data_IF_047188233663
#
_entry.id   IF_047188233663
#
_cell.length_a   1.000
_cell.length_b   1.000
_cell.length_c   1.000
_cell.angle_alpha   90.00
_cell.angle_beta   90.00
_cell.angle_gamma   90.00
#
_symmetry.space_group_name_H-M   'P 1'
#
loop_
_entity.id
_entity.type
_entity.pdbx_description
1 polymer ?
#
# COMPACT_ATOMS: atom_id res chain seq x y z
N UNK A 1 -0.99 21.61 -17.66
CA UNK A 1 -2.52 21.03 -17.66
C UNK A 1 -1.75 19.45 -17.03
N UNK A 2 -0.51 18.87 -15.94
CA UNK A 2 -0.67 17.76 -15.81
C UNK A 2 0.04 18.32 -13.62
N UNK A 3 -0.71 19.71 -13.06
CA UNK A 3 -0.80 20.29 -11.95
C UNK A 3 -1.13 19.29 -11.30
N UNK A 4 -2.20 18.22 -11.74
CA UNK A 4 -3.20 17.16 -10.53
C UNK A 4 -2.82 15.98 -10.95
N UNK A 5 -2.44 15.48 -9.36
CA UNK A 5 -2.82 13.67 -9.69
C UNK A 5 -3.78 13.01 -10.66
N UNK A 6 -5.14 13.43 -10.84
CA UNK A 6 -6.12 13.09 -11.37
C UNK A 6 -5.89 12.95 -12.53
N UNK A 7 -5.09 14.12 -13.27
CA UNK A 7 -4.64 13.61 -14.78
C UNK A 7 -3.71 13.06 -15.16
N UNK A 8 -3.30 12.13 -14.23
CA UNK A 8 -2.09 10.84 -14.94
C UNK A 8 -3.03 9.75 -14.68
N UNK A 9 -4.03 9.32 -13.92
CA UNK A 9 -5.19 9.11 -14.16
C UNK A 9 -6.13 8.86 -14.87
N UNK A 10 -6.38 9.91 -15.46
CA UNK A 10 -7.70 10.25 -16.75
C UNK A 10 -6.63 9.70 -17.93
N UNK A 11 -5.11 10.02 -18.34
CA UNK A 11 -4.52 9.39 -19.35
C UNK A 11 -4.40 7.74 -19.57
N UNK A 12 -4.68 7.39 -18.55
CA UNK A 12 -4.29 6.10 -18.85
C UNK A 12 -5.63 5.31 -18.19
N UNK A 13 -6.68 5.82 -18.79
CA UNK A 13 -7.92 4.92 -18.49
C UNK A 13 -8.21 4.15 -18.99
N UNK A 14 -7.96 3.85 -20.59
CA UNK A 14 -7.86 2.19 -20.51
C UNK A 14 -7.52 1.39 -19.75
N UNK A 15 -6.07 1.66 -19.19
CA UNK A 15 -5.40 0.40 -18.29
C UNK A 15 -6.15 0.46 -16.99
N UNK A 16 -6.53 1.58 -16.42
CA UNK A 16 -7.54 1.48 -15.55
C UNK A 16 -8.62 0.44 -15.78
N UNK A 17 -9.73 0.83 -17.11
CA UNK A 17 -9.94 -0.53 -16.77
C UNK A 17 -10.58 -1.95 -16.77
N UNK A 18 -9.48 -1.99 -17.34
CA UNK A 18 -8.49 -3.50 -17.50
C UNK A 18 -8.72 -3.78 -15.96
N UNK A 19 -7.42 -2.67 -15.03
CA UNK A 19 -7.81 -3.27 -13.67
C UNK A 19 -8.90 -3.18 -12.95
N UNK A 20 -9.85 -2.25 -13.49
CA UNK A 20 -11.10 -2.99 -12.90
C UNK A 20 -12.19 -4.37 -13.15
N UNK A 21 -12.04 -4.20 -14.23
CA UNK A 21 -12.71 -5.51 -14.54
C UNK A 21 -11.69 -6.63 -13.91
N UNK A 22 -10.51 -7.28 -14.40
CA UNK A 22 -9.65 -8.18 -13.56
C UNK A 22 -9.84 -7.82 -12.16
N UNK A 23 -9.88 -6.78 -11.47
CA UNK A 23 -10.05 -6.42 -9.90
C UNK A 23 -11.37 -7.22 -9.57
N UNK A 24 -12.54 -6.65 -9.98
CA UNK A 24 -13.74 -7.34 -9.76
C UNK A 24 -13.80 -8.51 -9.63
N UNK A 25 -13.65 -9.14 -10.98
CA UNK A 25 -13.33 -10.68 -11.26
C UNK A 25 -12.98 -11.46 -10.33
N UNK A 26 -11.42 -10.82 -9.74
CA UNK A 26 -10.45 -11.37 -9.04
C UNK A 26 -11.07 -11.61 -7.54
N UNK A 27 -11.57 -10.25 -6.88
CA UNK A 27 -12.25 -9.74 -5.47
C UNK A 27 -13.62 -10.64 -5.19
N UNK A 28 -14.41 -10.46 -6.63
CA UNK A 28 -15.60 -10.92 -6.27
C UNK A 28 -15.25 -12.75 -6.50
N UNK A 29 -14.60 -13.28 -7.21
CA UNK A 29 -14.12 -14.77 -6.95
C UNK A 29 -13.45 -14.99 -5.69
N UNK A 30 -12.98 -14.03 -4.75
CA UNK A 30 -12.35 -14.67 -3.44
C UNK A 30 -13.61 -15.13 -2.09
N UNK A 31 -14.48 -14.65 -3.20
CA UNK A 31 -16.21 -15.53 -2.21
C UNK A 31 -16.00 -17.18 -2.38
N UNK A 32 -16.11 -17.19 -3.69
CA UNK A 32 -15.81 -19.05 -4.38
C UNK A 32 -15.29 -19.67 -2.82
N UNK A 33 -14.02 -19.07 -2.58
CA UNK A 33 -13.48 -19.88 -1.42
C UNK A 33 -14.35 -20.07 -0.13
N UNK A 34 -14.74 -19.11 0.34
CA UNK A 34 -15.60 -19.72 1.83
C UNK A 34 -17.07 -20.52 1.40
N UNK A 35 -17.62 -20.06 0.07
CA UNK A 35 -19.14 -20.86 -0.34
C UNK A 35 -18.38 -22.69 -0.65
N UNK A 36 -17.34 -22.62 -1.23
CA UNK A 36 -16.77 -24.00 -1.66
C UNK A 36 -16.52 -25.04 -0.18
N UNK A 37 -15.70 -24.40 0.56
CA UNK A 37 -15.42 -24.73 1.57
C UNK A 37 -16.88 -25.02 2.35
N UNK A 38 -17.82 -24.33 2.87
CA UNK A 38 -19.60 -24.94 3.12
C UNK A 38 -19.52 -26.08 2.32
N UNK A 39 -20.12 -25.97 0.89
CA UNK A 39 -20.14 -26.98 0.50
C UNK A 39 -19.73 -27.90 0.16
N UNK A 40 -18.10 -28.03 0.89
CA UNK A 40 -17.21 -29.36 0.84
C UNK A 40 -18.38 -29.55 2.21
N UNK A 41 -18.13 -28.88 3.12
CA UNK A 41 -18.47 -29.03 4.58
C UNK A 41 -20.16 -30.64 4.43
N UNK A 42 -20.89 -28.92 3.91
CA UNK A 42 -21.98 -30.52 3.86
C UNK A 42 -22.09 -31.80 2.93
N UNK A 43 -21.09 -31.38 2.12
CA UNK A 43 -21.70 -32.78 1.49
C UNK A 43 -20.45 -34.13 2.05
N UNK A 44 -19.55 -33.35 3.16
CA UNK A 44 -18.82 -34.42 3.48
C UNK A 44 -20.49 -35.35 4.52
N UNK A 45 -21.00 -34.05 5.64
CA UNK A 45 -21.95 -34.55 6.45
C UNK A 45 -23.32 -35.56 5.43
N UNK A 46 -23.54 -35.56 4.27
CA UNK A 46 -24.24 -35.95 3.66
C UNK A 46 -23.88 -37.45 3.51
N UNK A 47 -22.27 -37.38 2.89
CA UNK A 47 -21.91 -38.52 2.70
C UNK A 47 -22.01 -39.50 3.83
N UNK A 48 -21.57 -39.07 5.38
CA UNK A 48 -21.70 -39.91 6.38
C UNK A 48 -23.20 -40.65 6.62
N UNK A 49 -23.88 -39.20 6.30
CA UNK A 49 -25.19 -39.91 6.43
C UNK A 49 -25.82 -40.83 5.25
N UNK A 50 -24.90 -41.36 4.54
CA UNK A 50 -25.33 -42.13 3.38
C UNK A 50 -26.14 -41.31 2.55
N UNK A 51 -26.34 -40.44 2.00
CA UNK A 51 -27.23 -39.78 1.16
C UNK A 51 -26.51 -39.23 -0.01
N UNK A 52 -25.46 -39.54 -0.08
CA UNK A 52 -23.87 -38.84 -1.03
C UNK A 52 -23.20 -39.76 -1.37
N UNK A 53 -22.30 -39.92 -2.10
CA UNK A 53 -21.32 -40.72 -2.71
C UNK A 53 -19.86 -40.02 -2.55
N UNK A 54 -18.96 -40.37 -2.49
CA UNK A 54 -17.30 -39.80 -2.47
C UNK A 54 -16.83 -39.13 -4.09
N UNK A 55 -17.53 -39.46 -4.83
CA UNK A 55 -17.69 -38.87 -6.15
C UNK A 55 -18.35 -37.85 -6.17
N UNK A 56 -19.16 -37.17 -5.41
CA UNK A 56 -20.15 -36.01 -5.45
C UNK A 56 -18.98 -35.06 -4.57
N UNK A 57 -17.99 -35.51 -3.90
CA UNK A 57 -16.80 -34.42 -2.95
C UNK A 57 -15.65 -34.36 -4.13
N UNK A 58 -15.23 -35.25 -4.82
CA UNK A 58 -14.36 -35.61 -6.08
C UNK A 58 -14.68 -34.26 -6.92
N UNK A 59 -15.68 -34.14 -7.86
CA UNK A 59 -16.72 -33.17 -8.19
C UNK A 59 -16.30 -31.30 -7.88
N UNK A 60 -16.49 -31.53 -6.17
CA UNK A 60 -16.94 -30.33 -5.78
C UNK A 60 -15.69 -29.97 -5.50
N UNK A 61 -14.41 -31.15 -5.16
CA UNK A 61 -12.80 -30.01 -5.76
C UNK A 61 -12.41 -29.85 -6.35
N UNK A 62 -12.77 -30.39 -8.05
CA UNK A 62 -12.17 -30.07 -9.01
C UNK A 62 -12.94 -29.25 -9.65
N UNK A 63 -14.02 -28.55 -9.22
CA UNK A 63 -14.99 -27.13 -9.74
C UNK A 63 -14.35 -26.38 -8.83
N UNK A 64 -13.84 -26.62 -7.47
CA UNK A 64 -13.12 -25.69 -6.68
C UNK A 64 -11.57 -25.15 -7.43
N UNK A 65 -10.63 -26.03 -7.93
CA UNK A 65 -9.90 -25.98 -8.12
C UNK A 65 -9.63 -25.19 -9.19
N UNK A 66 -10.31 -25.66 -10.42
CA UNK A 66 -10.97 -24.60 -11.49
C UNK A 66 -11.46 -22.89 -11.45
N UNK A 67 -12.30 -23.08 -10.54
CA UNK A 67 -12.80 -22.19 -9.91
C UNK A 67 -11.55 -20.78 -9.57
N UNK A 68 -10.93 -21.48 -8.79
CA UNK A 68 -9.59 -20.73 -7.77
C UNK A 68 -8.52 -20.43 -8.87
N UNK A 69 -8.04 -21.69 -9.77
CA UNK A 69 -7.13 -21.10 -11.25
C UNK A 69 -7.38 -19.99 -12.13
N UNK A 70 -8.73 -19.99 -11.83
CA UNK A 70 -9.50 -18.55 -13.00
C UNK A 70 -9.59 -17.53 -12.18
N UNK A 71 -10.12 -17.39 -10.86
CA UNK A 71 -9.62 -16.42 -10.07
C UNK A 71 -8.11 -15.82 -10.00
N UNK A 72 -7.02 -16.91 -9.27
CA UNK A 72 -5.82 -16.56 -9.73
C UNK A 72 -4.94 -16.00 -11.05
N UNK A 73 -5.59 -16.73 -12.16
CA UNK A 73 -5.38 -15.93 -13.38
C UNK A 73 -5.72 -14.25 -13.34
N UNK A 74 -6.88 -14.28 -12.77
CA UNK A 74 -7.22 -12.65 -12.77
C UNK A 74 -6.84 -11.57 -12.13
N UNK A 75 -6.08 -12.51 -11.04
CA UNK A 75 -4.91 -12.10 -10.55
C UNK A 75 -3.73 -11.59 -10.43
N UNK A 76 -3.26 -12.56 -11.18
CA UNK A 76 -2.40 -12.20 -12.26
C UNK A 76 -2.18 -11.18 -13.11
N UNK A 77 -3.30 -11.25 -14.47
CA UNK A 77 -3.84 -10.07 -15.08
C UNK A 77 -4.07 -8.46 -14.18
N UNK A 78 -4.32 -8.31 -13.13
CA UNK A 78 -4.53 -7.42 -12.26
C UNK A 78 -3.04 -6.55 -11.94
N UNK A 79 -2.72 -8.02 -11.11
CA UNK A 79 -1.08 -7.16 -10.92
C UNK A 79 -0.54 -6.74 -12.38
N UNK A 80 -0.55 -7.32 -13.21
CA UNK A 80 0.34 -6.93 -14.45
C UNK A 80 0.03 -5.36 -15.08
N UNK A 81 -1.47 -5.38 -14.78
CA UNK A 81 -2.13 -4.04 -15.44
C UNK A 81 -1.74 -2.87 -14.19
N UNK A 82 -1.83 -3.14 -12.94
CA UNK A 82 -1.76 -2.16 -12.11
C UNK A 82 0.28 -1.52 -12.01
N UNK A 83 1.18 -2.79 -12.40
CA UNK A 83 2.56 -2.65 -12.19
C UNK A 83 2.67 -1.67 -13.76
N UNK A 84 1.99 -1.86 -14.63
CA UNK A 84 2.06 -1.18 -16.23
C UNK A 84 1.63 0.09 -16.14
N UNK A 85 0.43 0.27 -15.34
CA UNK A 85 0.17 1.71 -14.78
C UNK A 85 0.86 2.62 -14.11
N UNK A 86 1.89 1.95 -13.11
CA UNK A 86 2.39 2.97 -12.23
C UNK A 86 3.96 3.26 -12.93
N UNK A 87 4.44 2.37 -14.09
CA UNK A 87 5.24 2.48 -15.04
C UNK A 87 4.91 3.46 -15.99
N UNK A 88 3.98 3.40 -16.63
CA UNK A 88 3.65 4.52 -17.10
C UNK A 88 3.52 6.03 -17.02
N UNK A 89 2.85 6.00 -15.85
CA UNK A 89 2.86 7.21 -14.49
C UNK A 89 4.23 7.50 -14.60
N UNK A 90 4.80 7.29 -13.75
CA UNK A 90 6.30 7.29 -13.37
C UNK A 90 7.01 7.79 -14.28
N UNK A 91 7.11 7.29 -15.83
CA UNK A 91 7.50 7.88 -17.29
C UNK A 91 6.94 9.13 -17.55
N UNK A 92 5.38 9.20 -17.46
CA UNK A 92 4.97 10.40 -17.54
C UNK A 92 5.31 11.77 -16.61
N UNK A 93 5.43 11.16 -15.17
CA UNK A 93 6.16 12.33 -14.49
C UNK A 93 7.24 13.02 -14.26
N UNK A 94 9.00 11.85 -14.65
CA UNK A 94 9.99 12.35 -14.84
C UNK A 94 9.84 12.93 -16.29
N UNK A 95 9.16 12.67 -17.57
CA UNK A 95 9.33 13.47 -18.47
C UNK A 95 8.54 14.82 -18.19
N UNK A 96 7.40 14.92 -17.52
CA UNK A 96 6.87 16.64 -17.43
C UNK A 96 7.91 17.24 -16.61
N UNK A 97 8.77 16.57 -15.44
CA UNK A 97 9.37 16.93 -14.60
C UNK A 97 10.96 17.57 -15.40
N UNK A 98 11.28 16.76 -15.60
CA UNK A 98 12.77 17.11 -17.23
C UNK A 98 12.70 18.17 -18.12
N UNK A 99 11.53 17.95 -18.60
CA UNK A 99 10.56 19.59 -19.50
C UNK A 99 11.03 20.42 -18.77
N UNK A 100 10.34 20.19 -17.04
CA UNK A 100 10.19 21.60 -16.85
C UNK A 100 11.57 21.80 -16.40
N UNK A 101 12.54 21.02 -15.20
CA UNK A 101 13.53 21.47 -14.91
C UNK A 101 15.01 21.93 -16.49
N UNK A 102 15.00 21.76 -17.74
CA UNK A 102 15.47 22.09 -18.46
C UNK A 102 14.87 23.46 -18.91
N UNK A 103 13.61 23.88 -18.48
CA UNK A 103 13.33 25.63 -19.15
C UNK A 103 13.65 26.44 -17.74
N UNK A 104 14.22 25.62 -16.53
CA UNK A 104 14.57 26.49 -15.34
C UNK A 104 15.75 27.36 -15.26
N UNK A 105 16.27 28.57 -15.17
CA UNK A 105 17.35 28.98 -14.90
C UNK A 105 18.44 28.47 -14.13
N UNK A 106 19.46 28.68 -14.31
CA UNK A 106 20.87 28.17 -13.65
C UNK A 106 20.65 28.64 -12.42
N UNK A 107 20.01 30.02 -11.77
CA UNK A 107 19.70 30.91 -10.60
C UNK A 107 19.16 29.76 -9.63
N UNK A 108 17.85 29.24 -10.03
CA UNK A 108 16.87 29.03 -9.67
C UNK A 108 16.86 27.44 -9.73
N UNK A 109 18.28 26.80 -10.03
CA UNK A 109 18.55 25.56 -9.93
C UNK A 109 19.68 25.49 -8.89
N UNK A 110 20.18 26.84 -8.69
CA UNK A 110 21.24 27.01 -8.13
C UNK A 110 21.18 26.93 -6.00
N UNK A 111 19.66 27.77 -6.33
CA UNK A 111 18.70 28.07 -5.06
C UNK A 111 18.77 26.60 -4.00
N UNK A 112 17.95 25.76 -5.43
CA UNK A 112 17.23 24.43 -4.84
C UNK A 112 18.18 23.63 -4.23
N UNK A 113 19.60 23.76 -4.86
CA UNK A 113 20.78 22.78 -4.80
C UNK A 113 20.85 21.41 -5.61
N UNK A 114 21.48 21.20 -6.27
CA UNK A 114 21.49 20.06 -7.35
C UNK A 114 21.27 18.83 -7.08
N UNK A 115 21.49 18.30 -5.68
CA UNK A 115 21.10 17.42 -4.55
C UNK A 115 19.56 16.85 -4.36
N UNK A 116 18.92 18.11 -4.13
CA UNK A 116 17.57 18.73 -3.97
C UNK A 116 16.85 18.22 -4.80
N UNK A 117 17.11 18.18 -6.31
CA UNK A 117 16.32 18.51 -7.31
C UNK A 117 16.45 17.12 -8.05
N UNK A 118 17.91 16.60 -7.85
CA UNK A 118 17.90 14.70 -7.95
C UNK A 118 17.19 14.10 -7.21
N UNK A 119 17.18 14.31 -5.54
CA UNK A 119 16.17 13.83 -4.92
C UNK A 119 14.98 13.56 -5.59
N UNK A 120 14.37 14.85 -5.62
CA UNK A 120 12.75 15.38 -6.38
C UNK A 120 12.45 14.46 -7.73
N UNK A 121 13.68 14.78 -8.41
CA UNK A 121 13.49 13.85 -9.62
C UNK A 121 13.16 12.54 -9.86
N UNK A 122 14.02 11.71 -9.00
CA UNK A 122 14.21 10.52 -8.83
C UNK A 122 13.22 9.61 -7.77
N UNK A 123 13.48 9.79 -6.12
CA UNK A 123 12.85 9.43 -5.40
C UNK A 123 11.31 10.18 -4.94
N UNK A 124 10.78 11.23 -5.03
CA UNK A 124 9.87 11.83 -4.93
C UNK A 124 9.03 11.48 -6.04
N UNK A 125 9.37 11.23 -7.28
CA UNK A 125 8.43 10.70 -8.47
C UNK A 125 8.81 9.20 -7.85
N UNK A 126 9.47 8.57 -7.64
CA UNK A 126 8.71 6.80 -7.51
C UNK A 126 8.23 6.63 -6.37
N UNK A 127 8.69 7.62 -5.46
CA UNK A 127 7.38 7.63 -3.99
C UNK A 127 6.09 7.74 -4.19
N UNK A 128 5.64 8.53 -5.16
CA UNK A 128 4.53 9.11 -5.80
C UNK A 128 3.72 8.45 -6.88
N UNK A 129 4.35 7.27 -7.79
CA UNK A 129 4.16 6.60 -8.54
C UNK A 129 4.07 5.52 -7.88
N UNK A 130 4.16 4.66 -6.97
CA UNK A 130 3.89 3.89 -6.00
C UNK A 130 2.97 4.00 -5.01
N UNK A 131 2.97 5.12 -4.53
CA UNK A 131 1.78 5.20 -3.71
C UNK A 131 0.48 5.54 -4.71
N UNK A 132 0.62 5.70 -6.00
CA UNK A 132 -0.52 5.58 -6.81
C UNK A 132 -0.94 4.00 -6.93
N UNK A 133 0.12 3.46 -7.17
CA UNK A 133 0.02 2.01 -7.72
C UNK A 133 -0.50 1.22 -6.41
N UNK A 134 -0.51 1.38 -5.34
CA UNK A 134 -0.71 0.55 -3.99
C UNK A 134 -1.65 1.42 -3.76
N UNK A 135 -2.39 2.34 -3.57
CA UNK A 135 -3.94 3.30 -3.60
C UNK A 135 -4.69 2.33 -4.82
N UNK A 136 -4.15 2.24 -5.96
CA UNK A 136 -4.65 1.24 -6.72
C UNK A 136 -4.99 -0.24 -6.73
N UNK A 137 -4.18 -0.63 -5.92
CA UNK A 137 -4.34 -2.21 -5.71
C UNK A 137 -5.03 -2.10 -4.16
N UNK A 138 -4.87 -1.11 -3.29
CA UNK A 138 -5.92 -1.51 -2.55
C UNK A 138 -7.22 -1.66 -2.04
N UNK A 139 -7.88 -0.57 -3.55
CA UNK A 139 -8.93 0.07 -3.19
C UNK A 139 -9.60 -1.55 -3.87
N UNK A 140 -8.98 -2.22 -4.35
CA UNK A 140 -9.39 -3.64 -5.03
C UNK A 140 -9.23 -4.54 -3.96
N UNK A 141 -8.35 -4.74 -2.80
CA UNK A 141 -7.97 -5.86 -2.51
C UNK A 141 -8.11 -5.69 -0.87
N UNK A 142 -9.00 -4.74 -0.65
CA UNK A 142 -9.11 -4.19 0.87
C UNK A 142 -11.30 -4.00 0.36
N UNK A 143 -10.75 -2.50 -0.49
CA UNK A 143 -12.15 -2.12 -0.61
C UNK A 143 -12.80 -2.90 -0.67
N UNK A 144 -13.09 -3.51 -1.92
CA UNK A 144 -14.04 -4.39 -2.90
C UNK A 144 -13.80 -5.57 -1.93
N UNK A 145 -13.29 -6.01 -1.60
CA UNK A 145 -13.23 -7.79 -0.71
C UNK A 145 -13.97 -6.98 0.40
N UNK A 146 -13.35 -6.55 1.29
CA UNK A 146 -14.44 -6.11 2.15
C UNK A 146 -16.46 -6.05 1.77
N UNK A 147 -16.26 -5.24 1.30
CA UNK A 147 -17.60 -4.99 0.65
C UNK A 147 -18.31 -6.16 -0.14
N UNK A 148 -17.56 -6.81 -0.50
CA UNK A 148 -18.16 -8.99 -1.49
C UNK A 148 -18.09 -9.40 0.26
N UNK A 149 -17.16 -9.61 1.19
CA UNK A 149 -17.54 -10.20 2.37
C UNK A 149 -18.54 -9.69 3.41
N UNK A 150 -18.75 -8.42 3.80
CA UNK A 150 -19.33 -8.32 4.00
C UNK A 150 -20.43 -8.38 3.46
N UNK A 151 -20.89 -8.19 2.35
CA UNK A 151 -22.38 -8.35 1.54
C UNK A 151 -22.90 -9.89 1.49
N UNK A 152 -21.98 -10.68 1.69
CA UNK A 152 -22.13 -12.49 1.66
C UNK A 152 -22.51 -12.71 3.36
N UNK A 153 -22.06 -12.08 4.31
CA UNK A 153 -22.60 -12.15 5.58
C UNK A 153 -24.05 -11.52 5.90
N UNK A 154 -24.07 -10.76 5.19
CA UNK A 154 -25.26 -9.94 5.70
C UNK A 154 -26.43 -10.76 4.53
N UNK A 155 -25.96 -11.48 3.72
CA UNK A 155 -26.42 -12.53 2.89
C UNK A 155 -27.38 -13.49 3.21
N UNK A 156 -26.11 -14.06 4.11
CA UNK A 156 -26.32 -15.36 5.04
C UNK A 156 -27.10 -15.10 6.15
N UNK A 157 -26.77 -14.31 6.97
CA UNK A 157 -27.67 -13.86 8.34
C UNK A 157 -27.33 -12.35 8.98
N UNK A 158 -28.29 -11.39 8.25
CA UNK A 158 -27.92 -10.13 8.76
C UNK A 158 -28.10 -9.53 10.19
N UNK A 159 -28.43 -10.28 10.76
CA UNK A 159 -28.59 -9.95 12.49
C UNK A 159 -27.34 -10.23 12.99
N UNK A 160 -26.54 -11.35 13.07
CA UNK A 160 -25.06 -12.03 13.19
C UNK A 160 -23.93 -11.08 12.31
N UNK A 161 -24.63 -10.87 11.14
CA UNK A 161 -23.42 -10.47 10.17
C UNK A 161 -23.30 -8.74 11.24
N UNK A 162 -24.45 -8.41 11.55
CA UNK A 162 -24.40 -6.78 12.16
C UNK A 162 -23.19 -6.53 13.57
N UNK A 163 -23.55 -7.70 14.71
CA UNK A 163 -23.14 -8.03 15.58
C UNK A 163 -21.75 -8.87 15.80
N UNK A 164 -21.19 -9.55 14.32
CA UNK A 164 -19.93 -9.40 14.08
C UNK A 164 -18.99 -8.65 13.72
N UNK A 165 -19.86 -7.82 13.04
CA UNK A 165 -19.16 -6.69 12.02
C UNK A 165 -18.38 -5.57 13.38
N UNK A 166 -19.32 -5.38 14.46
CA UNK A 166 -18.70 -4.87 15.98
C UNK A 166 -17.31 -4.72 16.13
N UNK A 167 -16.53 -5.83 15.90
CA UNK A 167 -15.11 -6.37 16.36
C UNK A 167 -14.16 -5.79 15.29
N UNK A 168 -14.35 -5.79 14.01
CA UNK A 168 -12.90 -5.06 12.51
C UNK A 168 -13.04 -3.63 13.40
N UNK A 169 -13.80 -2.83 13.55
CA UNK A 169 -13.86 -1.44 13.85
C UNK A 169 -13.02 -1.48 15.21
N UNK A 170 -13.54 -2.25 16.43
CA UNK A 170 -12.70 -2.37 17.44
C UNK A 170 -11.33 -2.46 17.32
N UNK A 171 -10.83 -3.55 16.47
CA UNK A 171 -9.50 -3.87 15.90
C UNK A 171 -8.48 -2.45 15.95
N UNK A 172 -9.31 -2.11 14.71
CA UNK A 172 -8.76 -0.54 14.29
C UNK A 172 -8.81 0.94 15.36
N UNK A 173 -9.52 0.67 16.04
CA UNK A 173 -9.26 1.61 17.42
C UNK A 173 -8.48 1.18 18.17
N UNK A 174 -8.09 0.12 18.77
CA UNK A 174 -6.67 -0.60 19.54
C UNK A 174 -5.65 -0.37 18.43
N UNK A 175 -5.52 -0.57 17.21
CA UNK A 175 -4.56 -0.21 16.17
C UNK A 175 -3.75 1.41 16.12
N UNK A 176 -4.92 1.81 16.08
CA UNK A 176 -4.80 3.56 16.24
C UNK A 176 -3.98 3.91 17.48
N UNK A 177 -4.86 3.49 18.59
CA UNK A 177 -4.42 4.07 19.68
C UNK A 177 -2.44 3.34 19.90
N UNK A 178 -2.19 2.17 19.34
CA UNK A 178 -0.93 1.23 19.66
C UNK A 178 0.17 2.37 18.80
N UNK A 179 -0.94 2.81 17.69
CA UNK A 179 0.49 3.36 16.28
C UNK A 179 1.47 4.56 17.15
N UNK A 180 0.72 5.12 17.96
CA UNK A 180 1.42 6.34 18.63
C UNK A 180 2.85 5.66 19.38
N UNK A 181 2.46 4.80 19.72
CA UNK A 181 3.60 4.21 20.75
C UNK A 181 4.48 3.37 20.00
N UNK A 182 3.80 2.52 18.58
CA UNK A 182 5.11 2.26 17.39
C UNK A 182 5.68 3.35 16.81
N UNK A 183 4.88 4.96 16.89
CA UNK A 183 5.54 5.58 16.26
C UNK A 183 6.97 6.34 17.03
N UNK A 184 6.78 6.12 18.22
CA UNK A 184 7.74 6.69 19.55
C UNK A 184 8.93 5.84 19.10
N UNK A 185 8.60 4.71 19.33
CA UNK A 185 9.46 4.04 19.57
C UNK A 185 10.50 4.02 18.14
N UNK A 186 9.85 4.10 17.06
CA UNK A 186 10.38 4.02 15.55
C UNK A 186 11.55 4.99 15.81
N UNK A 187 10.91 6.19 16.33
CA UNK A 187 11.57 7.36 16.15
C UNK A 187 13.05 7.46 17.03
N UNK A 188 12.39 6.61 18.43
CA UNK A 188 13.79 6.80 18.80
C UNK A 188 14.64 5.82 18.44
N UNK A 189 14.13 4.31 17.82
CA UNK A 189 14.95 3.69 16.90
C UNK A 189 15.85 4.31 15.96
N UNK A 190 15.22 5.22 14.82
CA UNK A 190 15.75 5.60 14.28
C UNK A 190 17.19 6.47 14.37
N UNK A 191 16.87 7.51 16.00
CA UNK A 191 18.04 8.20 16.47
C UNK A 191 19.09 7.36 16.87
N UNK A 192 18.73 6.43 17.71
CA UNK A 192 20.13 5.45 17.85
C UNK A 192 20.88 4.68 16.17
N UNK A 193 20.13 4.22 15.48
CA UNK A 193 20.79 4.46 14.25
C UNK A 193 21.24 5.19 13.52
N UNK A 194 21.10 6.41 13.31
CA UNK A 194 21.96 7.62 13.33
C UNK A 194 23.55 7.85 13.61
N UNK A 195 23.17 7.98 15.30
CA UNK A 195 24.10 7.90 16.11
C UNK A 195 24.98 7.12 16.17
N UNK A 196 24.62 5.53 16.33
CA UNK A 196 25.48 4.58 15.57
C UNK A 196 26.16 5.09 14.62
N UNK A 197 25.54 5.06 13.49
CA UNK A 197 26.35 5.76 11.67
C UNK A 197 27.32 6.57 11.69
N UNK A 198 26.73 7.55 12.94
CA UNK A 198 27.58 8.91 12.75
C UNK A 198 29.17 7.96 13.94
N UNK A 199 28.97 7.60 14.94
CA UNK A 199 30.34 6.90 15.08
C UNK A 199 30.94 6.06 14.44
N UNK A 200 30.28 5.05 13.55
CA UNK A 200 30.88 4.02 12.79
C UNK A 200 31.53 4.75 11.66
N UNK A 201 31.74 6.37 11.10
CA UNK A 201 31.77 7.19 10.58
C UNK A 201 32.97 7.87 10.76
N UNK A 202 32.56 7.93 11.89
CA UNK A 202 34.18 8.27 13.01
C UNK A 202 35.21 7.75 12.94
N UNK A 203 34.49 6.82 13.80
CA UNK A 203 36.14 5.08 13.63
C UNK A 203 36.38 5.14 12.68
N UNK A 204 35.72 4.77 11.06
CA UNK A 204 36.30 4.60 9.75
C UNK A 204 37.15 5.82 9.71
N UNK A 205 36.79 7.11 9.63
CA UNK A 205 37.56 7.73 8.78
C UNK A 205 38.83 8.52 9.75
N UNK A 206 38.81 8.20 11.16
CA UNK A 206 39.95 8.97 12.10
C UNK A 206 40.83 6.95 12.71
N UNK A 207 40.38 6.26 12.10
CA UNK A 207 41.33 5.03 12.49
C UNK A 207 42.48 4.93 12.42
N UNK A 208 43.49 5.86 11.62
CA UNK A 208 44.65 5.88 11.66
C UNK A 208 45.06 6.74 12.98
N UNK A 209 44.13 7.76 13.13
CA UNK A 209 44.43 8.83 14.13
C UNK A 209 44.34 8.19 15.35
N UNK A 210 43.72 7.70 15.77
CA UNK A 210 42.89 6.38 17.38
C UNK A 210 44.28 5.65 16.86
N UNK A 211 44.67 5.22 16.09
CA UNK A 211 45.65 4.47 16.53
C UNK A 211 47.21 4.86 16.88
N UNK A 212 47.31 6.03 16.43
CA UNK A 212 48.70 7.09 16.49
C UNK A 212 48.92 6.82 17.83
N UNK A 213 47.74 8.06 18.68
CA UNK A 213 47.37 8.11 19.88
C UNK A 213 47.07 6.92 20.71
N UNK A 214 46.91 5.76 20.58
CA UNK A 214 46.83 4.49 21.42
C UNK A 214 45.30 4.59 22.08
N UNK A 215 44.12 5.48 21.21
CA UNK A 215 42.91 5.17 22.19
C UNK A 215 41.73 4.82 21.54
N UNK A 216 42.59 3.30 20.81
CA UNK A 216 41.44 2.61 20.34
C UNK A 216 40.77 1.66 21.36
N UNK A 217 41.08 1.54 22.06
CA UNK A 217 40.32 0.81 23.10
C UNK A 217 39.20 1.59 24.33
N UNK A 218 39.79 2.82 24.35
CA UNK A 218 38.01 4.05 24.59
C UNK A 218 37.57 4.26 23.79
N UNK A 219 38.02 4.41 22.47
CA UNK A 219 37.07 4.47 21.59
C UNK A 219 35.96 2.92 21.02
N UNK A 220 36.61 1.81 21.40
CA UNK A 220 35.81 0.85 21.39
C UNK A 220 34.81 0.59 21.92
N UNK A 221 34.88 0.95 23.74
CA UNK A 221 33.85 0.94 24.46
C UNK A 221 33.00 2.35 24.59
N UNK A 222 33.07 3.29 24.27
CA UNK A 222 32.08 4.28 23.42
C UNK A 222 31.27 3.53 22.17
N UNK A 223 31.67 2.55 21.21
CA UNK A 223 31.20 2.74 20.37
C UNK A 223 30.39 1.35 20.65
N UNK A 224 30.67 0.40 21.77
CA UNK A 224 29.90 -0.98 22.07
C UNK A 224 28.52 -0.36 23.33
N UNK A 225 28.77 1.20 23.76
CA UNK A 225 28.01 2.02 24.17
C UNK A 225 26.61 2.52 23.27
N UNK A 226 27.12 2.83 22.40
CA UNK A 226 26.13 3.29 20.97
C UNK A 226 25.71 2.17 20.37
N UNK A 227 25.91 1.12 20.16
CA UNK A 227 25.81 -0.03 19.88
C UNK A 227 24.48 -0.94 20.82
N UNK A 228 25.11 -0.94 21.93
CA UNK A 228 23.88 -1.38 22.89
C UNK A 228 22.74 -0.19 23.33
N UNK A 229 22.69 0.57 22.96
CA UNK A 229 21.91 2.00 22.96
C UNK A 229 20.90 1.91 21.82
N UNK A 230 21.40 1.26 20.90
CA UNK A 230 20.64 0.97 19.16
C UNK A 230 20.11 -0.22 19.52
N UNK A 231 20.82 -1.08 20.17
CA UNK A 231 20.02 -2.73 20.37
C UNK A 231 19.10 -2.76 20.71
N UNK A 232 19.16 -1.65 22.45
CA UNK A 232 17.63 -1.75 23.09
C UNK A 232 16.70 -1.14 22.17
N UNK A 233 16.62 0.18 21.43
CA UNK A 233 15.97 0.68 20.88
C UNK A 233 15.38 -0.07 19.74
N UNK A 234 16.67 -0.99 19.18
CA UNK A 234 15.95 -1.51 18.09
C UNK A 234 14.78 -3.00 18.41
N UNK A 235 15.52 -3.34 19.60
CA UNK A 235 14.48 -4.48 19.85
C UNK A 235 13.17 -3.65 20.88
N UNK A 236 12.88 -2.80 21.41
CA UNK A 236 11.68 -2.08 21.85
C UNK A 236 10.90 -1.76 20.74
N UNK A 237 11.83 -1.10 19.78
CA UNK A 237 10.62 -1.18 18.25
C UNK A 237 10.10 -1.96 17.22
N UNK A 238 10.55 -3.61 17.39
CA UNK A 238 10.23 -4.96 16.71
C UNK A 238 9.33 -5.06 17.52
N UNK A 239 9.42 -4.95 19.22
CA UNK A 239 8.09 -5.65 20.18
C UNK A 239 6.85 -4.91 20.10
N UNK A 240 7.05 -3.91 19.97
CA UNK A 240 5.58 -2.91 19.82
C UNK A 240 4.99 -3.06 18.20
N UNK A 241 6.36 -3.17 16.90
CA UNK A 241 5.71 -3.27 15.97
C UNK A 241 5.56 -4.77 15.54
N UNK A 242 5.71 -5.80 16.41
CA UNK A 242 5.24 -7.05 16.30
C UNK A 242 4.22 -7.73 17.16
N UNK A 243 3.54 -6.36 18.17
CA UNK A 243 2.44 -6.39 18.45
C UNK A 243 1.48 -6.62 18.41
N UNK A 244 1.54 -5.82 17.01
CA UNK A 244 0.17 -5.85 16.23
C UNK A 244 -0.52 -6.72 16.00
N UNK A 245 -0.05 -7.69 15.38
CA UNK A 245 -0.89 -8.93 14.30
C UNK A 245 -1.27 -9.81 15.70
N UNK A 246 -0.90 -10.33 16.67
CA UNK A 246 -1.77 -11.15 17.64
C UNK A 246 -2.70 -10.14 18.33
N UNK A 247 -2.77 -8.61 18.22
CA UNK A 247 -3.98 -8.10 18.90
C UNK A 247 -5.30 -8.36 17.89
N UNK A 248 -4.66 -7.96 16.28
CA UNK A 248 -5.80 -8.39 15.63
C UNK A 248 -6.38 -9.73 15.97
N UNK A 249 -5.54 -10.46 16.01
CA UNK A 249 -6.13 -12.09 15.93
C UNK A 249 -6.89 -12.50 16.97
N UNK A 250 -6.69 -12.09 18.46
CA UNK A 250 -6.89 -12.21 19.44
C UNK A 250 -8.71 -11.30 19.23
N UNK A 251 -8.74 -10.18 18.95
CA UNK A 251 -10.22 -9.31 18.66
C UNK A 251 -10.90 -10.15 17.88
N UNK A 252 -10.06 -10.59 16.97
CA UNK A 252 -10.74 -11.47 15.53
C UNK A 252 -11.39 -12.56 16.26
N UNK A 253 -10.30 -13.24 16.58
CA UNK A 253 -10.98 -14.39 17.42
C UNK A 253 -12.34 -14.43 18.46
N UNK A 254 -12.92 -14.05 18.98
CA UNK A 254 -13.75 -13.13 20.05
C UNK A 254 -14.84 -13.02 19.02
N UNK A 255 -14.78 -12.52 17.82
CA UNK A 255 -15.46 -12.35 16.65
C UNK A 255 -16.06 -13.95 16.31
N UNK A 256 -15.30 -14.90 15.91
CA UNK A 256 -14.89 -15.86 15.93
C UNK A 256 -15.88 -17.08 16.84
N UNK A 257 -15.43 -16.80 18.31
CA UNK A 257 -17.03 -17.71 19.57
C UNK A 257 -17.97 -16.81 19.34
N UNK A 258 -17.86 -16.28 19.31
CA UNK A 258 -19.31 -15.42 18.84
C UNK A 258 -20.34 -15.91 18.31
N UNK A 259 -19.97 -15.83 16.99
CA UNK A 259 -20.51 -16.66 15.69
C UNK A 259 -20.59 -18.14 16.32
N UNK A 260 -19.52 -18.97 17.01
CA UNK A 260 -19.82 -20.12 17.27
C UNK A 260 -20.68 -20.33 18.37
N UNK A 261 -21.17 -19.43 19.10
CA UNK A 261 -22.28 -19.73 19.96
C UNK A 261 -23.38 -19.62 19.07
N UNK A 262 -23.60 -18.00 18.56
CA UNK A 262 -24.73 -18.14 17.70
C UNK A 262 -25.31 -18.61 16.65
N UNK A 263 -24.27 -19.08 15.89
CA UNK A 263 -24.19 -19.74 14.54
C UNK A 263 -24.36 -21.20 14.92
N UNK A 264 -24.02 -21.88 15.96
CA UNK A 264 -24.48 -23.17 16.71
C UNK A 264 -25.90 -23.44 16.78
N UNK A 265 -25.82 -22.54 17.78
CA UNK A 265 -27.61 -22.46 18.23
C UNK A 265 -28.66 -22.37 17.19
N UNK A 266 -28.33 -21.68 15.66
CA UNK A 266 -29.20 -21.70 15.01
C UNK A 266 -28.87 -22.90 14.04
N UNK A 267 -27.70 -23.66 13.80
CA UNK A 267 -27.30 -25.33 13.08
C UNK A 267 -28.36 -25.64 14.02
N UNK A 268 -28.60 -26.27 15.71
CA UNK A 268 -29.69 -26.83 16.52
C UNK A 268 -30.45 -26.63 16.39
N UNK A 269 -31.19 -25.69 15.37
CA UNK A 269 -32.49 -25.21 15.21
C UNK A 269 -33.43 -24.40 16.48
N UNK A 270 -32.10 -24.11 17.22
CA UNK A 270 -32.77 -23.23 18.82
C UNK A 270 -32.50 -21.68 18.54
N UNK A 271 -31.77 -21.59 17.13
CA UNK A 271 -31.37 -19.71 17.06
C UNK A 271 -33.03 -19.18 16.35
N UNK A 272 -32.39 -18.15 15.60
CA UNK A 272 -33.48 -17.11 15.05
C UNK A 272 -33.35 -17.78 13.66
N UNK A 273 -32.92 -18.51 13.07
CA UNK A 273 -32.63 -18.70 11.77
C UNK A 273 -32.31 -20.34 11.99
N UNK A 274 -32.70 -21.36 10.86
CA UNK A 274 -32.35 -22.76 10.53
C UNK A 274 -31.24 -22.70 9.55
N UNK A 275 -29.86 -22.90 10.09
CA UNK A 275 -28.83 -23.25 9.33
C UNK A 275 -28.51 -24.69 8.98
N UNK A 276 -27.63 -24.76 7.86
CA UNK A 276 -27.07 -26.23 7.97
C UNK A 276 -25.73 -26.19 7.96
N UNK A 277 -25.18 -26.72 8.39
CA UNK A 277 -23.56 -26.88 8.49
C UNK A 277 -22.61 -25.94 7.19
N UNK A 278 -23.16 -26.43 6.12
CA UNK A 278 -22.76 -25.49 5.21
C UNK A 278 -22.85 -23.91 4.33
N UNK A 279 -23.71 -23.72 5.29
CA UNK A 279 -24.38 -22.02 6.16
C UNK A 279 -23.05 -21.65 7.10
N UNK A 280 -23.16 -22.59 7.81
CA UNK A 280 -22.10 -22.87 9.26
C UNK A 280 -20.73 -22.12 8.90
N UNK A 281 -20.60 -22.97 7.85
CA UNK A 281 -18.74 -23.08 7.69
C UNK A 281 -18.58 -22.10 6.26
N UNK A 282 -19.24 -21.84 5.63
CA UNK A 282 -19.11 -20.57 4.99
C UNK A 282 -19.45 -19.26 5.14
N UNK A 283 -20.30 -18.96 7.11
CA UNK A 283 -20.39 -17.60 7.28
C UNK A 283 -18.80 -17.70 7.98
N UNK A 284 -18.05 -18.26 9.31
CA UNK A 284 -17.23 -18.28 9.70
C UNK A 284 -15.55 -17.96 9.19
N UNK A 285 -15.96 -18.84 7.64
CA UNK A 285 -14.17 -18.62 6.71
C UNK A 285 -14.62 -17.32 6.06
N UNK A 286 -15.98 -16.77 5.91
CA UNK A 286 -16.36 -15.02 5.12
C UNK A 286 -15.53 -14.36 6.63
N UNK A 287 -16.10 -14.80 7.28
CA UNK A 287 -16.00 -13.59 8.53
C UNK A 287 -13.86 -13.59 8.77
N UNK A 288 -14.00 -14.81 9.20
CA UNK A 288 -12.47 -14.84 9.58
C UNK A 288 -11.31 -14.23 8.00
N UNK A 289 -11.87 -14.23 6.81
CA UNK A 289 -11.43 -13.41 5.69
C UNK A 289 -11.65 -11.93 5.74
N UNK A 290 -12.84 -11.48 6.12
CA UNK A 290 -13.30 -10.28 6.33
C UNK A 290 -12.11 -9.72 7.41
N UNK A 291 -12.15 -10.00 8.84
CA UNK A 291 -11.53 -9.78 9.43
C UNK A 291 -9.84 -9.66 9.50
N UNK A 292 -9.23 -10.08 8.68
CA UNK A 292 -8.12 -10.84 7.96
C UNK A 292 -7.78 -9.43 6.94
N UNK A 293 -8.25 -8.93 5.70
CA UNK A 293 -8.70 -7.83 4.85
C UNK A 293 -8.57 -6.13 6.03
N UNK A 294 -9.50 -6.62 6.82
CA UNK A 294 -9.89 -5.17 7.89
C UNK A 294 -8.43 -4.54 8.21
N UNK A 295 -7.82 -5.83 8.89
CA UNK A 295 -6.40 -5.38 9.37
C UNK A 295 -5.28 -4.69 8.06
N UNK A 296 -5.40 -4.68 6.81
CA UNK A 296 -4.55 -4.58 6.00
C UNK A 296 -5.07 -3.48 5.89
N UNK A 297 -6.07 -2.54 5.78
CA UNK A 297 -6.69 -1.45 5.52
C UNK A 297 -6.04 -0.05 5.80
N UNK A 298 -5.20 -0.51 7.14
CA UNK A 298 -4.20 0.44 7.67
C UNK A 298 -3.31 0.73 7.28
N UNK A 299 -2.68 -0.30 6.34
CA UNK A 299 -1.11 0.06 5.38
C UNK A 299 -1.54 0.88 4.18
N UNK A 300 -2.89 1.37 3.51
CA UNK A 300 -3.68 2.28 2.36
C UNK A 300 -3.14 3.54 3.07
N UNK A 301 -3.60 4.25 3.90
CA UNK A 301 -3.33 5.26 4.92
C UNK A 301 -1.96 5.70 4.29
N UNK A 302 -1.22 5.01 5.13
CA UNK A 302 0.45 5.01 5.11
C UNK A 302 0.99 5.14 3.70
N UNK A 303 0.87 4.32 2.83
CA UNK A 303 1.04 4.86 1.14
C UNK A 303 0.45 5.86 0.30
N UNK A 304 -0.75 6.11 1.02
CA UNK A 304 -1.71 7.46 0.56
C UNK A 304 -0.21 8.84 0.92
N UNK A 305 -0.58 8.83 2.28
CA UNK A 305 0.19 9.92 2.78
C UNK A 305 1.86 10.66 2.33
N UNK A 306 2.14 9.38 1.99
CA UNK A 306 3.66 9.09 1.54
C UNK A 306 3.87 10.15 -0.16
N UNK A 307 2.76 9.24 -0.23
CA UNK A 307 2.62 9.43 -1.52
C UNK A 307 2.20 10.99 -1.49
N UNK A 308 1.42 11.46 -1.38
CA UNK A 308 1.12 12.72 -1.15
C UNK A 308 1.87 14.16 -0.93
N UNK A 309 3.02 13.22 0.32
CA UNK A 309 3.91 13.94 1.01
C UNK A 309 5.03 14.32 -0.42
N UNK A 310 5.44 13.44 -0.87
CA UNK A 310 6.07 13.31 -1.78
C UNK A 310 5.81 14.43 -3.36
N UNK A 311 4.09 14.13 -3.36
CA UNK A 311 3.72 14.81 -4.49
C UNK A 311 3.39 16.43 -4.26
N UNK A 312 3.65 16.92 -2.68
CA UNK A 312 3.63 18.26 -2.63
C UNK A 312 5.17 18.62 -2.83
N UNK A 313 6.36 18.03 -2.98
CA UNK A 313 7.04 18.42 -2.97
C UNK A 313 7.53 18.59 -4.70
N UNK A 314 7.07 17.67 -5.28
CA UNK A 314 7.61 17.64 -6.74
C UNK A 314 7.03 18.71 -7.40
N UNK A 315 5.25 18.84 -7.04
CA UNK A 315 3.79 20.18 -7.64
C UNK A 315 4.61 21.06 -8.33
N UNK A 316 5.57 22.05 -7.01
CA UNK A 316 6.08 23.40 -7.51
C UNK A 316 7.32 23.37 -9.06
N UNK A 317 7.69 22.41 -8.84
CA UNK A 317 8.57 21.58 -10.16
C UNK A 317 8.01 21.06 -11.87
N UNK A 318 6.61 20.80 -11.09
CA UNK A 318 5.38 20.42 -12.71
C UNK A 318 4.97 21.55 -13.31
N UNK A 319 5.28 22.90 -12.52
CA UNK A 319 4.43 23.73 -12.79
C UNK A 319 5.04 24.31 -13.69
N UNK A 320 4.90 24.26 -15.39
CA UNK A 320 5.31 24.81 -16.44
C UNK A 320 4.63 26.37 -16.26
N UNK A 321 5.53 27.18 -15.66
CA UNK A 321 5.30 28.79 -16.19
C UNK A 321 5.46 28.76 -17.26
N UNK A 322 4.69 29.28 -18.27
CA UNK A 322 5.24 29.72 -19.65
C UNK A 322 5.53 31.68 -18.94
N UNK A 323 6.87 31.92 -18.94
CA UNK A 323 7.41 33.24 -18.65
C UNK A 323 7.40 33.74 -20.28
N UNK A 324 6.07 34.39 -20.59
CA UNK A 324 5.96 35.35 -21.71
C UNK A 324 6.75 35.99 -21.93
N UNK A 325 7.92 36.15 -21.55
CA UNK A 325 9.19 37.03 -21.74
C UNK A 325 10.57 36.51 -22.51
N UNK A 326 10.24 35.19 -23.00
CA UNK A 326 10.91 34.79 -23.69
C UNK A 326 10.58 35.10 -25.48
N UNK A 327 9.39 35.26 -25.56
CA UNK A 327 9.16 35.36 -26.93
C UNK A 327 9.00 36.82 -27.46
N UNK A 328 9.12 37.85 -26.21
CA UNK A 328 9.65 39.23 -26.38
C UNK A 328 10.33 39.70 -26.58
N UNK A 329 11.25 39.08 -26.24
CA UNK A 329 12.67 39.03 -26.48
C UNK A 329 13.41 38.41 -27.14
N UNK A 330 12.92 37.34 -28.00
CA UNK A 330 12.94 37.14 -29.43
C UNK A 330 12.44 37.65 -30.63
N UNK A 331 11.39 38.52 -30.24
CA UNK A 331 10.68 39.75 -31.38
C UNK A 331 11.60 40.54 -31.26
N UNK A 332 12.23 41.45 -29.98
CA UNK A 332 13.12 42.41 -29.84
C UNK A 332 14.42 41.91 -30.63
N UNK A 333 14.82 41.11 -30.80
CA UNK A 333 16.17 40.74 -31.45
C UNK A 333 15.99 40.47 -32.62
N UNK A 334 14.66 40.17 -33.25
CA UNK A 334 14.47 39.78 -34.21
C UNK A 334 14.27 41.28 -35.31
N UNK A 335 13.39 42.01 -34.67
CA UNK A 335 13.49 43.84 -34.74
C UNK A 335 14.69 44.54 -35.25
N UNK A 336 15.38 44.22 -33.97
CA UNK A 336 16.78 45.09 -34.12
C UNK A 336 17.68 44.22 -35.36
N UNK A 337 17.94 43.00 -35.35
CA UNK A 337 18.45 42.38 -36.74
C UNK A 337 18.11 42.66 -37.87
N UNK A 338 16.72 43.23 -38.30
CA UNK A 338 15.64 43.33 -39.62
C UNK A 338 15.98 44.98 -39.98
N UNK A 339 16.34 45.67 -38.33
CA UNK A 339 16.95 47.53 -38.41
C UNK A 339 17.67 47.35 -39.02
N UNK A 340 18.78 46.67 -38.78
CA UNK A 340 19.90 46.80 -39.38
C UNK A 340 20.34 46.23 -40.22
N UNK A 341 19.80 45.22 -41.27
CA UNK A 341 19.66 45.19 -42.43
C UNK A 341 19.43 45.83 -43.62
N UNK A 342 18.07 47.06 -43.17
CA UNK A 342 17.78 48.37 -43.89
C UNK A 342 18.45 49.04 -43.93
N UNK A 343 19.75 49.47 -42.61
CA UNK A 343 20.28 50.79 -43.01
C UNK A 343 21.62 50.94 -43.69
N UNK A 344 22.18 49.88 -44.17
CA UNK A 344 23.49 49.13 -44.85
C UNK A 344 23.18 49.18 -46.43
N UNK A 345 22.35 49.79 -46.66
CA UNK A 345 22.33 49.77 -48.25
C UNK A 345 22.06 51.34 -48.86
N UNK A 346 22.75 51.99 -48.61
CA UNK A 346 22.60 53.86 -49.19
C UNK A 346 24.32 54.29 -48.72
N UNK A 347 25.27 53.88 -49.60
CA UNK A 347 26.31 54.61 -49.36
C UNK A 347 26.42 53.82 -51.26
#
# INVERSE_FOLDING_TARGET
>A
MYDRISTHFKTEWKILVLITVSGLIYNLGLLAGPWFEGKMAGCLIDILGGSKVFSDMAVLVLAYMVSIALVQSSRYLKRFYVRRFANNVNRSMKQVLFGSLIRKSRTELQEEGVGNVMTKAILDVDDCAEGMRKFTTEIFDTGVALMAYAGMLLFYDWKLALLSMIFPPISYFAAEKMKVVIQKSGAAYKKQSGALSDATLDWASNAITYRVFGREQERKEAYEENLSAYERAAVRANIWNSSMPPIYKVVSMTGVLLILYFGGKNVLGVGWRAWNIAAFTTFISCFTKLSTKSSSAAKLFNAVHKAQVSWKRIKPLMKVEMKRGIMEDSEHENQKVSGMSQSGLTV
#
